data_IF_529748835340
#
_entry.id   IF_529748835340
#
_cell.length_a   1.000
_cell.length_b   1.000
_cell.length_c   1.000
_cell.angle_alpha   90.00
_cell.angle_beta   90.00
_cell.angle_gamma   90.00
#
_symmetry.space_group_name_H-M   'P 1'
#
loop_
_entity.id
_entity.type
_entity.pdbx_description
1 polymer ?
#
# COMPACT_ATOMS: atom_id res chain seq x y z
N UNK A 1 38.86 12.69 -16.99
CA UNK A 1 37.55 13.36 -17.44
C UNK A 1 36.61 12.55 -16.74
N UNK A 2 36.06 12.57 -15.45
CA UNK A 2 35.51 11.21 -14.92
C UNK A 2 33.91 11.57 -15.01
N UNK A 3 33.56 11.01 -15.44
CA UNK A 3 31.91 10.49 -15.99
C UNK A 3 30.82 10.70 -14.82
N UNK A 4 30.53 11.98 -14.10
CA UNK A 4 29.61 11.64 -12.80
C UNK A 4 28.27 10.86 -13.49
N UNK A 5 28.38 9.78 -13.08
CA UNK A 5 27.14 8.66 -13.40
C UNK A 5 26.30 9.61 -12.55
N UNK A 6 25.20 10.57 -13.36
CA UNK A 6 24.11 10.87 -12.47
C UNK A 6 23.41 9.56 -12.50
N UNK A 7 22.82 9.11 -11.33
CA UNK A 7 21.56 8.05 -11.03
C UNK A 7 20.90 9.02 -10.41
N UNK A 8 19.49 8.79 -11.24
CA UNK A 8 18.19 9.42 -10.81
C UNK A 8 18.24 9.32 -9.29
N UNK A 9 17.60 9.84 -8.80
CA UNK A 9 17.08 9.76 -7.26
C UNK A 9 16.11 8.67 -7.42
N UNK A 10 16.20 7.24 -7.15
CA UNK A 10 15.72 6.09 -7.39
C UNK A 10 14.28 6.69 -6.81
N UNK A 11 13.15 6.37 -8.25
CA UNK A 11 11.88 6.75 -8.01
C UNK A 11 11.44 5.83 -6.86
N UNK A 12 10.90 6.35 -5.71
CA UNK A 12 10.27 5.85 -4.64
C UNK A 12 9.43 4.96 -5.04
N UNK A 13 8.96 3.58 -4.66
CA UNK A 13 8.07 2.73 -5.78
C UNK A 13 6.77 3.62 -4.75
N UNK A 14 5.92 4.31 -6.11
CA UNK A 14 4.33 4.50 -5.45
C UNK A 14 3.84 3.40 -5.19
N UNK A 15 2.54 3.59 -4.09
CA UNK A 15 1.50 2.87 -3.83
C UNK A 15 0.49 2.96 -4.55
N UNK A 16 -0.61 2.27 -4.78
CA UNK A 16 -1.70 2.26 -5.22
C UNK A 16 -2.58 2.73 -3.78
N UNK A 17 -3.46 3.66 -4.28
CA UNK A 17 -4.74 3.86 -3.37
C UNK A 17 -6.10 4.47 -3.96
N UNK A 18 -6.77 4.23 -2.80
CA UNK A 18 -8.38 4.96 -3.77
C UNK A 18 -9.36 4.36 -2.08
N UNK A 19 -10.38 5.40 -2.13
CA UNK A 19 -11.35 4.80 -1.18
C UNK A 19 -12.14 3.80 -1.71
N UNK A 20 -12.17 3.35 -0.43
CA UNK A 20 -13.37 1.97 -0.66
C UNK A 20 -14.64 2.28 0.14
N UNK A 21 -15.84 2.29 -0.57
CA UNK A 21 -16.71 2.39 -0.18
C UNK A 21 -17.77 1.59 0.69
N UNK A 22 -17.13 0.21 1.04
CA UNK A 22 -17.37 -0.84 1.92
C UNK A 22 -16.59 -0.63 3.25
N UNK A 23 -15.37 -0.30 3.20
CA UNK A 23 -14.61 0.41 4.32
C UNK A 23 -14.87 1.82 5.12
N UNK A 24 -15.07 2.49 4.37
CA UNK A 24 -15.97 3.80 4.19
C UNK A 24 -14.79 4.25 4.44
N UNK A 25 -13.54 4.43 3.95
CA UNK A 25 -12.08 4.97 4.23
C UNK A 25 -11.42 4.63 3.07
N UNK A 26 -10.14 5.54 2.67
CA UNK A 26 -8.80 5.52 1.88
C UNK A 26 -8.44 3.97 2.49
N UNK A 27 -7.70 3.31 1.19
CA UNK A 27 -7.44 2.33 1.67
C UNK A 27 -5.97 1.90 0.40
N UNK A 28 -5.08 1.08 0.41
CA UNK A 28 -4.65 0.46 -0.37
C UNK A 28 -5.41 0.06 -1.42
N UNK A 29 -4.91 -0.31 -2.65
CA UNK A 29 -5.19 -1.30 -3.72
C UNK A 29 -4.09 -2.23 -4.12
N UNK A 30 -4.69 -3.54 -4.10
CA UNK A 30 -3.96 -4.63 -4.58
C UNK A 30 -4.74 -4.74 -6.01
N UNK A 31 -3.71 -5.41 -7.02
CA UNK A 31 -4.25 -5.71 -8.62
C UNK A 31 -4.76 -7.52 -8.06
N UNK A 32 -5.95 -7.71 -8.62
CA UNK A 32 -6.65 -8.93 -8.89
C UNK A 32 -6.98 -9.20 -10.38
N UNK A 33 -7.05 -10.47 -11.15
CA UNK A 33 -7.73 -10.64 -11.97
C UNK A 33 -8.73 -11.58 -12.48
N UNK A 34 -9.96 -10.74 -12.47
CA UNK A 34 -11.50 -10.55 -12.50
C UNK A 34 -11.66 -10.79 -14.26
N UNK A 35 -12.30 -12.23 -14.88
CA UNK A 35 -12.60 -12.37 -16.28
C UNK A 35 -11.71 -12.07 -17.09
N UNK A 36 -10.60 -12.24 -17.03
CA UNK A 36 -9.27 -12.08 -17.62
C UNK A 36 -9.06 -10.19 -17.49
N UNK A 37 -9.24 -9.11 -16.93
CA UNK A 37 -9.20 -8.12 -16.77
C UNK A 37 -8.39 -7.88 -15.41
N UNK A 38 -6.98 -7.10 -15.32
CA UNK A 38 -6.49 -6.80 -13.96
C UNK A 38 -7.33 -5.27 -13.69
N UNK A 39 -7.87 -5.86 -11.99
CA UNK A 39 -8.44 -4.68 -11.80
C UNK A 39 -8.22 -4.09 -10.29
N UNK A 40 -8.34 -3.03 -9.96
CA UNK A 40 -7.48 -2.76 -8.30
C UNK A 40 -8.90 -3.25 -7.36
N UNK A 41 -8.12 -3.57 -6.48
CA UNK A 41 -9.32 -3.90 -5.59
C UNK A 41 -9.16 -3.60 -3.84
N UNK A 42 -9.69 -3.20 -3.23
CA UNK A 42 -9.31 -3.27 -1.94
C UNK A 42 -8.80 -4.35 -1.02
N UNK A 43 -7.69 -3.98 -0.14
CA UNK A 43 -6.50 -4.95 0.52
C UNK A 43 -7.33 -5.40 2.04
N UNK A 44 -8.09 -4.52 2.23
CA UNK A 44 -9.21 -5.58 3.35
C UNK A 44 -9.81 -6.09 2.95
N UNK A 45 -10.94 -5.76 2.20
CA UNK A 45 -12.46 -6.39 1.54
C UNK A 45 -12.30 -6.55 0.30
N UNK A 46 -11.40 -6.60 -0.24
CA UNK A 46 -11.70 -7.35 -2.00
C UNK A 46 -12.59 -6.48 -2.82
N UNK A 47 -13.23 -5.52 -2.17
CA UNK A 47 -13.91 -4.87 -3.30
C UNK A 47 -13.39 -4.40 -4.63
N UNK A 48 -14.11 -4.10 -5.66
CA UNK A 48 -13.59 -4.11 -7.14
C UNK A 48 -13.62 -2.45 -7.31
N UNK A 49 -12.49 -1.27 -7.02
CA UNK A 49 -12.39 0.00 -6.50
C UNK A 49 -12.50 0.44 -8.28
N UNK A 50 -11.69 -0.26 -9.19
CA UNK A 50 -12.09 0.01 -10.33
C UNK A 50 -13.02 0.44 -11.06
N UNK A 51 -13.93 -0.44 -10.25
CA UNK A 51 -15.46 -0.39 -10.83
C UNK A 51 -16.54 0.31 -9.89
N UNK A 52 -16.10 0.35 -8.39
CA UNK A 52 -16.62 1.61 -7.96
C UNK A 52 -16.47 2.92 -7.16
N UNK A 53 -15.20 3.12 -7.47
CA UNK A 53 -14.55 4.51 -7.19
C UNK A 53 -13.64 4.60 -7.80
N UNK A 54 -13.09 4.49 -9.58
CA UNK A 54 -12.33 4.67 -10.01
C UNK A 54 -11.44 5.97 -9.90
N UNK A 55 -11.75 7.13 -9.96
CA UNK A 55 -11.96 8.62 -9.48
C UNK A 55 -11.20 8.47 -8.77
N UNK A 56 -11.08 7.51 -7.30
CA UNK A 56 -10.17 8.21 -6.46
C UNK A 56 -9.11 7.24 -6.34
N UNK A 57 -8.96 6.35 -7.09
CA UNK A 57 -7.48 5.95 -7.38
C UNK A 57 -6.26 6.85 -7.77
N UNK A 58 -5.08 6.93 -7.11
CA UNK A 58 -4.16 7.65 -7.12
C UNK A 58 -2.93 6.60 -6.71
N UNK A 59 -2.06 7.41 -7.07
CA UNK A 59 0.00 6.47 -6.73
C UNK A 59 -0.54 7.82 -5.67
N UNK A 60 0.41 6.91 -4.46
CA UNK A 60 0.88 8.06 -3.22
C UNK A 60 2.39 7.31 -2.60
N UNK A 61 2.73 8.54 -2.13
CA UNK A 61 4.22 8.01 -2.00
C UNK A 61 4.13 7.40 -0.12
N UNK A 62 5.40 6.74 -0.18
CA UNK A 62 5.28 5.92 1.57
C UNK A 62 5.65 6.52 2.64
N UNK A 63 5.68 7.91 2.41
CA UNK A 63 5.01 9.22 3.63
C UNK A 63 3.51 8.89 4.12
N UNK A 64 2.80 9.24 2.66
CA UNK A 64 1.32 9.06 2.55
C UNK A 64 0.37 7.86 3.01
N UNK A 65 1.21 6.74 2.72
CA UNK A 65 0.68 5.23 2.81
C UNK A 65 0.93 5.15 4.67
N UNK A 66 1.50 5.50 5.29
CA UNK A 66 1.40 5.55 6.53
C UNK A 66 0.90 6.56 7.32
N UNK A 67 0.55 7.60 6.78
CA UNK A 67 -1.03 8.41 7.03
C UNK A 67 -1.88 7.71 7.08
N UNK A 68 -2.38 6.95 6.18
CA UNK A 68 -3.23 5.94 5.89
C UNK A 68 -3.56 4.99 6.56
N UNK A 69 -2.27 4.64 7.78
CA UNK A 69 -2.50 3.61 9.13
C UNK A 69 -2.02 2.65 8.55
N UNK A 70 -0.97 2.46 7.37
CA UNK A 70 -0.40 1.27 7.01
C UNK A 70 1.42 1.12 7.54
N UNK A 71 1.64 0.26 7.77
CA UNK A 71 3.71 0.31 8.47
C UNK A 71 4.09 0.31 7.04
N UNK A 72 5.28 0.75 6.68
CA UNK A 72 6.48 0.58 6.03
C UNK A 72 7.44 0.32 6.93
N UNK A 73 8.60 -0.31 6.45
CA UNK A 73 9.78 -0.94 6.70
C UNK A 73 10.78 0.21 6.41
N UNK A 74 11.34 1.18 7.63
CA UNK A 74 12.27 1.92 6.97
C UNK A 74 11.84 3.30 6.96
N UNK A 75 10.68 3.28 7.34
CA UNK A 75 9.83 4.87 7.44
C UNK A 75 9.94 5.15 8.81
N UNK A 76 9.53 4.45 9.50
CA UNK A 76 8.98 4.58 11.07
C UNK A 76 10.29 4.59 11.88
N UNK A 77 10.23 5.33 13.51
CA UNK A 77 11.31 5.35 14.06
C UNK A 77 10.90 3.86 14.86
N UNK A 78 11.70 3.13 14.84
CA UNK A 78 11.90 1.72 15.75
C UNK A 78 11.26 1.66 16.86
N UNK A 79 9.93 2.42 17.27
CA UNK A 79 9.56 2.36 18.96
C UNK A 79 8.34 0.69 18.33
N UNK A 80 9.45 -0.25 18.28
CA UNK A 80 8.90 -1.81 17.91
C UNK A 80 7.93 -2.09 19.48
N UNK A 81 7.27 -1.33 20.10
CA UNK A 81 6.50 -1.58 20.98
C UNK A 81 4.57 -1.92 20.46
N UNK A 82 4.59 -2.39 19.24
CA UNK A 82 3.47 -2.79 18.51
C UNK A 82 3.78 -3.99 17.18
N UNK A 83 3.97 -5.00 17.77
CA UNK A 83 4.76 -6.29 17.19
C UNK A 83 3.10 -6.05 16.01
N UNK A 84 3.49 -6.09 15.04
CA UNK A 84 2.31 -6.23 13.85
C UNK A 84 2.73 -6.56 12.66
N UNK A 85 2.91 -8.00 12.52
CA UNK A 85 3.52 -8.40 11.02
C UNK A 85 2.20 -8.83 10.46
N UNK A 86 2.58 -9.60 8.84
CA UNK A 86 1.93 -10.30 8.13
C UNK A 86 2.16 -11.84 8.78
N UNK A 87 1.11 -12.58 8.93
CA UNK A 87 1.41 -14.11 8.69
C UNK A 87 -0.15 -14.72 8.71
N UNK A 88 0.10 -15.94 7.95
CA UNK A 88 -0.98 -16.49 7.39
C UNK A 88 -2.10 -15.71 6.48
N UNK A 89 -2.28 -14.61 6.04
CA UNK A 89 -3.10 -13.64 5.11
C UNK A 89 -3.54 -12.92 6.33
N UNK A 90 -3.20 -12.58 7.51
CA UNK A 90 -3.14 -11.87 8.53
C UNK A 90 -2.64 -10.45 8.85
N UNK A 91 -3.07 -9.60 8.38
CA UNK A 91 -1.86 -7.90 9.13
C UNK A 91 -2.18 -7.72 10.28
N UNK A 92 -1.52 -7.34 11.03
CA UNK A 92 -1.31 -6.71 12.62
C UNK A 92 -0.76 -8.39 13.33
N UNK A 93 -0.39 -9.31 13.05
CA UNK A 93 0.04 -10.54 13.90
C UNK A 93 1.14 -10.20 14.95
N UNK A 94 1.13 -10.28 16.34
CA UNK A 94 1.51 -10.00 17.14
C UNK A 94 2.86 -11.63 17.29
N UNK A 95 4.17 -11.00 16.72
CA UNK A 95 5.09 -12.14 16.52
C UNK A 95 5.14 -12.16 18.55
N UNK A 96 5.36 -13.87 18.58
CA UNK A 96 5.87 -13.96 19.29
C UNK A 96 7.42 -13.76 20.09
N UNK A 97 7.97 -13.48 21.11
CA UNK A 97 9.03 -13.19 21.79
C UNK A 97 9.66 -14.32 21.63
#
# INVERSE_FOLDING_TARGET
MSASIYSPPAELPGFRAGHCPECTQDVLAARDLVENELVEICVHCACNLSRHSPETLRWVEAPDVVELGYFIDGLESESCDSNGGCRDGACGVRQPT
#
